data_IF_405929079386
#
_entry.id   IF_405929079386
#
_cell.length_a   1.000
_cell.length_b   1.000
_cell.length_c   1.000
_cell.angle_alpha   90.00
_cell.angle_beta   90.00
_cell.angle_gamma   90.00
#
_symmetry.space_group_name_H-M   'P 1'
#
loop_
_entity.id
_entity.type
_entity.pdbx_description
1 polymer ?
#
# COMPACT_ATOMS: atom_id res chain seq x y z
N UNK A 1 -18.77 9.86 10.00
CA UNK A 1 -19.06 8.74 9.77
C UNK A 1 -18.01 7.91 10.51
N UNK A 2 -18.37 6.99 11.11
CA UNK A 2 -17.51 5.92 11.97
C UNK A 2 -16.67 4.90 11.37
N UNK A 3 -16.96 4.41 10.50
CA UNK A 3 -16.12 3.71 9.77
C UNK A 3 -16.06 2.09 10.26
N UNK A 4 -17.55 1.86 10.57
CA UNK A 4 -17.79 0.36 11.04
C UNK A 4 -18.03 -0.54 9.51
N UNK A 5 -17.15 -1.70 9.92
CA UNK A 5 -16.60 -2.73 9.14
C UNK A 5 -17.95 -3.15 8.63
N UNK A 6 -19.34 -3.75 9.47
CA UNK A 6 -20.46 -4.48 8.94
C UNK A 6 -21.70 -3.84 9.66
N UNK A 7 -22.64 -3.85 8.64
CA UNK A 7 -23.94 -3.16 9.47
C UNK A 7 -25.17 -4.27 9.09
N UNK A 8 -25.45 -4.90 10.15
CA UNK A 8 -26.95 -6.18 10.22
C UNK A 8 -27.93 -5.38 10.51
N UNK A 9 -29.00 -5.42 9.11
CA UNK A 9 -30.29 -5.02 8.56
C UNK A 9 -31.26 -6.13 9.34
N UNK A 10 -32.18 -5.84 9.97
CA UNK A 10 -33.65 -6.67 10.16
C UNK A 10 -34.62 -6.44 10.49
N UNK A 11 -35.23 -6.44 9.57
CA UNK A 11 -36.84 -6.45 9.65
C UNK A 11 -37.93 -7.53 10.01
N UNK A 12 -38.98 -6.65 10.51
CA UNK A 12 -40.19 -7.77 10.39
C UNK A 12 -40.69 -8.89 9.51
N UNK A 13 -40.12 -8.67 8.18
CA UNK A 13 -39.90 -10.06 7.32
C UNK A 13 -38.76 -10.66 7.34
N UNK A 14 -37.77 -10.43 7.77
CA UNK A 14 -36.46 -10.77 7.79
C UNK A 14 -36.47 -11.99 9.14
N UNK A 15 -37.30 -11.41 10.09
CA UNK A 15 -37.44 -12.45 11.40
C UNK A 15 -37.79 -13.31 10.64
N UNK A 16 -39.26 -13.30 10.38
CA UNK A 16 -40.78 -13.88 9.93
C UNK A 16 -40.01 -15.57 8.87
N UNK A 17 -38.74 -14.81 7.96
CA UNK A 17 -37.99 -15.42 7.25
C UNK A 17 -36.84 -16.28 8.32
N UNK A 18 -36.60 -15.86 9.50
CA UNK A 18 -35.20 -16.48 9.86
C UNK A 18 -34.01 -15.99 9.74
N UNK A 19 -34.12 -14.92 9.22
CA UNK A 19 -32.46 -14.23 8.38
C UNK A 19 -32.52 -13.13 8.49
N UNK A 20 -31.74 -12.39 8.10
CA UNK A 20 -31.08 -11.07 8.39
C UNK A 20 -30.09 -10.99 7.05
N UNK A 21 -29.85 -9.03 6.98
CA UNK A 21 -28.87 -8.61 5.77
C UNK A 21 -27.80 -8.32 6.37
N UNK A 22 -26.26 -8.48 6.00
CA UNK A 22 -25.40 -8.39 6.79
C UNK A 22 -24.39 -7.00 5.50
N UNK A 23 -24.28 -6.00 5.78
CA UNK A 23 -23.60 -4.88 4.72
C UNK A 23 -22.42 -5.02 4.56
N UNK A 24 -21.68 -5.19 3.98
CA UNK A 24 -19.64 -5.05 4.15
C UNK A 24 -20.09 -3.30 3.76
N UNK A 25 -18.92 -2.46 4.39
CA UNK A 25 -18.85 -0.88 4.44
C UNK A 25 -17.79 -1.16 3.18
N UNK A 26 -16.66 -1.83 2.66
CA UNK A 26 -15.58 -1.50 2.12
C UNK A 26 -16.18 -2.02 0.61
N UNK A 27 -17.25 -2.31 0.42
CA UNK A 27 -17.58 -3.12 -0.83
C UNK A 27 -19.31 -2.24 -1.12
N UNK A 28 -19.67 -2.09 -0.15
CA UNK A 28 -21.39 -1.94 0.10
C UNK A 28 -21.87 -3.45 -0.47
N UNK A 29 -21.28 -4.52 -0.73
CA UNK A 29 -21.94 -5.45 -0.81
C UNK A 29 -23.45 -5.75 0.50
N UNK A 30 -24.03 -6.77 0.37
CA UNK A 30 -25.31 -7.07 0.74
C UNK A 30 -25.21 -8.62 1.09
N UNK A 31 -24.79 -9.38 1.92
CA UNK A 31 -25.42 -10.68 2.09
C UNK A 31 -26.04 -11.58 3.22
N UNK A 32 -27.26 -11.98 2.45
CA UNK A 32 -28.29 -12.45 3.08
C UNK A 32 -27.60 -13.89 3.92
N UNK A 33 -28.22 -13.65 5.34
CA UNK A 33 -27.68 -14.45 6.24
C UNK A 33 -28.67 -15.40 7.23
N UNK A 34 -28.78 -16.69 7.28
CA UNK A 34 -29.50 -16.75 8.25
C UNK A 34 -29.31 -16.55 9.90
N UNK A 35 -30.62 -16.31 10.62
CA UNK A 35 -30.00 -15.62 11.70
C UNK A 35 -29.08 -17.01 13.11
N UNK A 36 -29.23 -18.35 12.61
CA UNK A 36 -28.88 -19.06 13.80
C UNK A 36 -27.23 -18.80 12.76
N UNK A 37 -26.69 -18.75 11.48
CA UNK A 37 -25.58 -18.78 11.50
C UNK A 37 -24.71 -17.75 11.40
N UNK A 38 -25.34 -16.67 11.87
CA UNK A 38 -24.79 -15.16 12.37
C UNK A 38 -23.95 -15.15 12.72
N UNK A 39 -23.08 -15.96 14.10
CA UNK A 39 -22.30 -16.09 14.90
C UNK A 39 -21.05 -16.54 14.30
N UNK A 40 -21.45 -17.07 13.22
CA UNK A 40 -20.28 -17.69 12.50
C UNK A 40 -19.98 -17.37 11.54
N UNK A 41 -20.89 -16.30 10.48
CA UNK A 41 -20.81 -15.68 9.30
C UNK A 41 -19.98 -14.48 9.31
N UNK A 42 -20.25 -13.27 10.70
CA UNK A 42 -19.93 -12.46 11.10
C UNK A 42 -18.37 -12.18 10.86
N UNK A 43 -17.88 -13.36 11.93
CA UNK A 43 -16.12 -13.37 11.81
C UNK A 43 -15.78 -13.81 10.44
N UNK A 44 -16.49 -14.97 9.63
CA UNK A 44 -16.03 -14.65 7.94
C UNK A 44 -15.60 -13.45 6.98
N UNK A 45 -16.80 -13.24 7.67
CA UNK A 45 -16.90 -11.35 6.48
C UNK A 45 -15.77 -10.88 7.14
N UNK A 46 -15.74 -10.80 8.61
CA UNK A 46 -14.48 -9.46 8.92
C UNK A 46 -13.03 -9.69 8.44
N UNK A 47 -12.94 -11.26 8.40
CA UNK A 47 -11.90 -11.38 7.90
C UNK A 47 -11.43 -11.68 6.45
N UNK A 48 -12.62 -12.07 5.76
CA UNK A 48 -12.48 -11.61 3.81
C UNK A 48 -12.08 -10.10 3.61
N UNK A 49 -12.84 -9.37 4.89
CA UNK A 49 -12.84 -7.60 4.22
C UNK A 49 -11.34 -7.16 4.64
N UNK A 50 -10.99 -7.69 5.95
CA UNK A 50 -9.06 -7.50 6.08
C UNK A 50 -8.40 -7.84 4.97
N UNK A 51 -8.83 -9.33 4.61
CA UNK A 51 -8.03 -9.28 3.44
C UNK A 51 -8.06 -9.11 2.30
N UNK A 52 -9.54 -8.86 2.21
CA UNK A 52 -9.71 -7.85 0.69
C UNK A 52 -8.94 -6.48 0.92
N UNK A 53 -9.37 -5.78 2.02
CA UNK A 53 -8.58 -4.25 1.99
C UNK A 53 -7.31 -4.39 2.10
N UNK A 54 -6.58 -5.61 2.67
CA UNK A 54 -4.99 -5.48 2.62
C UNK A 54 -4.54 -5.84 1.46
N UNK A 55 -4.99 -6.44 0.68
CA UNK A 55 -5.01 -6.91 -0.47
C UNK A 55 -4.04 -5.76 -1.51
N UNK A 56 -6.64 -5.24 -1.83
CA UNK A 56 -5.94 -4.31 -2.36
C UNK A 56 -4.86 -2.75 -1.77
N UNK A 57 -5.03 -2.65 -0.77
CA UNK A 57 -3.90 -1.41 -0.26
C UNK A 57 -2.18 -1.74 -0.82
N UNK A 58 -2.33 -3.32 -0.49
CA UNK A 58 -0.79 -3.64 -1.25
C UNK A 58 -0.39 -3.73 -2.71
N UNK A 59 -1.70 -4.06 -3.61
CA UNK A 59 -1.36 -3.93 -5.14
C UNK A 59 -1.67 -2.05 -5.52
N UNK A 60 -2.29 -1.63 -4.56
CA UNK A 60 -2.03 0.03 -4.41
C UNK A 60 -0.86 0.64 -4.45
N UNK A 61 -0.21 0.39 -3.43
CA UNK A 61 1.47 0.46 -3.49
C UNK A 61 2.51 0.27 -4.37
N UNK A 62 1.88 -1.47 -4.59
CA UNK A 62 3.42 -1.89 -5.67
C UNK A 62 3.05 -1.58 -6.77
N UNK A 63 2.02 -1.14 -7.05
CA UNK A 63 1.98 -0.40 -8.61
C UNK A 63 2.16 1.08 -8.56
N UNK A 64 2.96 1.52 -7.47
CA UNK A 64 3.66 3.27 -7.57
C UNK A 64 4.97 2.88 -6.88
N UNK A 65 5.23 2.22 -7.19
CA UNK A 65 6.76 1.73 -6.59
C UNK A 65 7.59 1.93 -8.13
N UNK A 66 8.37 2.79 -8.13
CA UNK A 66 9.38 3.19 -9.52
C UNK A 66 10.34 2.93 -9.55
N UNK A 67 11.44 2.36 -10.65
CA UNK A 67 12.37 2.29 -10.31
C UNK A 67 13.28 3.16 -11.21
N UNK A 68 14.51 3.98 -10.70
CA UNK A 68 15.16 4.65 -11.10
C UNK A 68 16.46 4.43 -11.28
N UNK A 69 17.19 4.88 -12.09
CA UNK A 69 18.38 4.42 -12.99
C UNK A 69 19.62 5.15 -12.97
N UNK A 70 18.99 6.32 -12.34
CA UNK A 70 19.61 7.51 -12.84
C UNK A 70 19.06 8.83 -12.16
N UNK A 71 19.92 9.68 -12.50
CA UNK A 71 19.29 11.03 -11.60
C UNK A 71 18.17 12.12 -12.41
N UNK A 72 18.31 11.67 -13.76
CA UNK A 72 17.13 12.23 -14.24
C UNK A 72 15.83 11.72 -14.48
N UNK A 73 15.58 10.38 -14.38
CA UNK A 73 14.48 8.95 -14.13
C UNK A 73 14.25 9.39 -13.09
N UNK A 74 14.70 9.65 -11.77
CA UNK A 74 14.38 10.05 -10.84
C UNK A 74 13.76 11.44 -9.77
N UNK A 75 14.26 12.40 -10.94
CA UNK A 75 13.84 13.37 -10.77
C UNK A 75 12.45 13.68 -11.82
N UNK A 76 12.07 12.88 -12.65
CA UNK A 76 11.19 12.81 -13.29
C UNK A 76 9.89 12.04 -12.31
N UNK A 77 10.44 11.10 -11.90
CA UNK A 77 9.60 10.11 -10.96
C UNK A 77 9.19 11.17 -10.05
N UNK A 78 10.22 11.29 -9.35
CA UNK A 78 9.54 12.75 -8.33
C UNK A 78 8.83 13.76 -8.17
N UNK A 79 8.46 14.39 -9.34
CA UNK A 79 7.77 15.29 -9.41
C UNK A 79 6.25 14.99 -10.72
N UNK A 80 6.33 13.73 -11.26
CA UNK A 80 5.68 13.13 -11.92
C UNK A 80 4.66 12.01 -11.70
N UNK A 81 5.42 11.25 -10.73
CA UNK A 81 4.42 9.84 -10.58
C UNK A 81 4.39 10.08 -8.76
N UNK A 82 3.25 9.42 -8.43
CA UNK A 82 2.75 9.64 -6.55
C UNK A 82 3.38 7.94 -6.46
N UNK A 83 3.77 8.02 -5.25
CA UNK A 83 4.26 6.79 -4.19
C UNK A 83 6.06 6.68 -4.01
N UNK A 84 6.57 5.62 -4.52
CA UNK A 84 7.99 5.20 -3.89
C UNK A 84 8.26 5.23 -5.22
N UNK A 85 10.65 5.71 -4.86
CA UNK A 85 11.03 5.49 -5.74
C UNK A 85 12.24 4.88 -5.19
N UNK A 86 12.61 3.53 -6.17
CA UNK A 86 13.69 2.40 -5.53
C UNK A 86 15.29 3.10 -6.47
N UNK A 87 15.97 3.18 -5.97
CA UNK A 87 17.17 3.50 -6.48
C UNK A 87 18.50 3.02 -5.85
N UNK A 88 19.34 2.70 -6.55
CA UNK A 88 20.54 2.34 -5.85
C UNK A 88 21.32 2.97 -5.49
N UNK A 89 21.83 2.99 -3.91
CA UNK A 89 22.46 4.31 -3.29
C UNK A 89 24.08 3.77 -3.23
N UNK A 90 24.72 5.01 -3.08
CA UNK A 90 26.45 4.13 -2.97
C UNK A 90 26.61 4.73 -1.42
N UNK A 91 25.78 5.00 -0.52
CA UNK A 91 25.84 4.41 1.06
C UNK A 91 26.61 6.39 1.23
N UNK A 92 26.63 6.95 0.56
CA UNK A 92 27.12 8.60 0.83
C UNK A 92 26.15 9.22 1.07
N UNK A 93 26.22 9.97 2.39
CA UNK A 93 25.69 10.69 2.79
C UNK A 93 25.38 12.56 2.10
N UNK A 94 26.25 12.57 0.89
CA UNK A 94 26.32 13.80 -0.08
C UNK A 94 25.46 13.32 -0.96
N UNK A 95 25.11 11.73 -1.07
CA UNK A 95 24.21 12.06 -2.46
C UNK A 95 22.26 11.58 -1.53
N UNK A 96 22.38 11.56 -0.52
CA UNK A 96 21.22 12.09 0.07
C UNK A 96 20.90 13.22 0.95
N UNK A 97 21.76 13.95 1.16
CA UNK A 97 21.56 15.46 1.28
C UNK A 97 21.31 16.21 0.21
N UNK A 98 21.50 16.07 -1.35
CA UNK A 98 21.43 16.37 -2.79
C UNK A 98 20.53 15.89 -2.97
N UNK A 99 19.80 14.91 -2.87
CA UNK A 99 18.65 14.41 -3.38
C UNK A 99 17.34 15.11 -2.47
N UNK A 100 17.60 14.94 -1.13
CA UNK A 100 16.63 15.85 -0.18
C UNK A 100 16.44 17.49 -0.53
N UNK A 101 17.43 18.09 -0.68
CA UNK A 101 17.92 19.55 -0.62
C UNK A 101 17.03 19.99 -2.33
N UNK A 102 16.77 18.92 -3.46
CA UNK A 102 17.09 19.62 -4.69
C UNK A 102 15.37 19.35 -4.91
N UNK A 103 14.82 17.82 -4.84
CA UNK A 103 13.75 17.32 -4.75
C UNK A 103 12.89 17.14 -3.54
N UNK A 104 13.28 17.35 -2.49
CA UNK A 104 12.38 17.03 -1.53
C UNK A 104 12.24 16.09 -1.02
N UNK A 105 12.93 15.15 -1.34
CA UNK A 105 12.64 13.22 -1.44
C UNK A 105 13.63 13.13 -0.11
N UNK A 106 13.20 11.90 0.83
CA UNK A 106 14.01 11.26 1.52
C UNK A 106 14.36 9.80 1.76
N UNK A 107 15.46 9.52 1.82
CA UNK A 107 15.50 7.96 1.87
C UNK A 107 14.40 7.63 3.41
N UNK A 108 13.68 6.15 2.45
CA UNK A 108 12.59 5.99 3.22
C UNK A 108 12.84 4.30 4.40
N UNK A 109 13.92 3.16 3.56
CA UNK A 109 14.04 2.31 4.14
C UNK A 109 15.15 1.48 3.19
N UNK A 110 16.14 0.83 3.78
CA UNK A 110 16.75 -0.27 2.99
C UNK A 110 16.12 -1.36 3.41
N UNK A 111 15.76 -2.23 2.08
CA UNK A 111 14.96 -3.59 2.11
C UNK A 111 16.24 -4.24 2.63
N UNK A 112 15.54 -5.33 3.77
CA UNK A 112 16.22 -6.01 4.35
C UNK A 112 16.64 -7.43 3.68
N UNK A 113 15.58 -7.98 2.73
CA UNK A 113 16.17 -9.12 1.77
C UNK A 113 15.62 -9.10 0.35
N UNK A 114 14.98 -7.94 0.10
CA UNK A 114 14.75 -7.93 -1.18
C UNK A 114 15.79 -6.19 -1.67
N UNK A 115 16.79 -6.99 -1.83
CA UNK A 115 18.07 -6.34 -2.22
C UNK A 115 18.23 -6.36 -3.84
N UNK A 116 17.29 -6.43 -4.45
CA UNK A 116 16.87 -6.10 -6.04
C UNK A 116 18.13 -5.30 -6.69
N UNK A 117 19.41 -6.21 -7.33
CA UNK A 117 20.29 -5.36 -7.87
C UNK A 117 19.85 -4.58 -9.65
N UNK A 118 18.71 -3.37 -9.42
CA UNK A 118 18.17 -2.43 -10.30
C UNK A 118 19.15 -1.82 -11.58
N UNK A 119 20.52 -1.61 -10.70
CA UNK A 119 21.09 -0.75 -11.12
C UNK A 119 22.86 -1.06 -10.61
N UNK A 120 24.08 -0.92 -11.16
CA UNK A 120 25.30 -0.95 -10.67
C UNK A 120 26.09 0.87 -10.42
N UNK A 121 24.75 1.70 -10.24
CA UNK A 121 25.11 2.60 -9.91
C UNK A 121 24.59 3.42 -8.86
N UNK A 122 25.00 4.30 -8.09
CA UNK A 122 24.01 5.31 -7.38
C UNK A 122 23.13 6.17 -8.53
N UNK A 123 22.22 6.19 -8.16
CA UNK A 123 21.17 6.45 -9.05
C UNK A 123 21.45 8.38 -9.10
N UNK A 124 22.16 9.21 -8.02
CA UNK A 124 22.65 10.45 -7.85
C UNK A 124 23.92 10.61 -8.37
N UNK A 125 24.94 10.04 -7.96
CA UNK A 125 26.02 10.38 -8.71
C UNK A 125 27.15 9.43 -9.59
N UNK A 126 25.89 8.38 -9.97
CA UNK A 126 26.69 7.26 -10.73
C UNK A 126 27.81 6.61 -10.33
N UNK A 127 28.61 6.99 -9.42
CA UNK A 127 29.40 6.52 -8.59
C UNK A 127 29.01 4.24 -8.63
N UNK A 128 29.62 3.26 -8.36
CA UNK A 128 28.96 2.02 -8.23
C UNK A 128 28.60 1.88 -6.83
N UNK A 129 27.22 1.57 -6.98
CA UNK A 129 26.33 1.05 -6.19
C UNK A 129 25.83 -0.17 -5.66
N UNK A 130 25.33 -0.49 -4.24
CA UNK A 130 25.06 -2.02 -4.15
C UNK A 130 23.65 -1.86 -3.15
N UNK A 131 23.43 -0.83 -2.51
CA UNK A 131 22.19 -1.07 -1.53
C UNK A 131 20.68 -0.60 -2.67
N UNK A 132 20.05 -1.06 -2.64
CA UNK A 132 18.57 -0.77 -3.25
C UNK A 132 17.79 -0.06 -1.59
N UNK A 133 17.52 1.52 -2.37
CA UNK A 133 16.61 2.29 -1.38
C UNK A 133 15.57 2.46 -1.73
N UNK A 134 14.62 2.66 -1.09
CA UNK A 134 13.44 3.12 -1.58
C UNK A 134 12.91 4.67 -1.08
N UNK A 135 12.78 5.48 -1.82
CA UNK A 135 13.01 6.87 -1.45
C UNK A 135 11.34 7.27 -1.58
N UNK A 136 11.00 8.72 -0.91
CA UNK A 136 9.93 9.11 -1.10
C UNK A 136 9.50 10.70 -0.44
N UNK A 137 8.84 11.42 -1.07
CA UNK A 137 7.78 12.62 -0.27
C UNK A 137 7.51 12.28 0.70
N UNK A 138 7.92 13.30 2.02
CA UNK A 138 7.51 12.83 3.74
C UNK A 138 6.08 13.91 3.37
N UNK A 139 5.59 13.68 4.27
CA UNK A 139 4.39 14.17 4.48
C UNK A 139 4.46 15.57 5.31
#
# INVERSE_FOLDING_TARGET
MRGIPVRVELGPKDIEAGKCVVVRRDTREKIEVALDELEVKVPEILETIQKDMYERAKKHRDAHIWDAHNYDEFKDIAENKPGFIRGMWCEDRACEDKIKEELAVTSRCMPFEDQEQISDVCVCCGKPAHKLVYWGKAY
#
